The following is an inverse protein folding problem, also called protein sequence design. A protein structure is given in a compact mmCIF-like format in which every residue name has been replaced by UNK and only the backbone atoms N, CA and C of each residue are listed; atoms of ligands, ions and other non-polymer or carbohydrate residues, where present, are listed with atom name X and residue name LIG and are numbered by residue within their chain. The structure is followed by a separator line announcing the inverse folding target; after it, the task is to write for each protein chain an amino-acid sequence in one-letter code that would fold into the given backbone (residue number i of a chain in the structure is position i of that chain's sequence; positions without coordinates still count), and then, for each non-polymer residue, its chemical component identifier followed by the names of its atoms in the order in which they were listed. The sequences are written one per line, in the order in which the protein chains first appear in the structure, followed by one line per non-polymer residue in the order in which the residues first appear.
data_IF_447054704600
#
_entry.id   IF_447054704600
#
_cell.length_a   1.000
_cell.length_b   1.000
_cell.length_c   1.000
_cell.angle_alpha   90.00
_cell.angle_beta   90.00
_cell.angle_gamma   90.00
#
_symmetry.space_group_name_H-M   'P 1'
#
loop_
_entity.id
_entity.type
_entity.pdbx_description
1 polymer ?
#
# COMPACT_ATOMS: atom_id res chain seq x y z
N UNK A 1 -15.70 -4.17 -25.54
CA UNK A 1 -15.32 -4.77 -24.14
C UNK A 1 -14.51 -3.52 -23.11
N UNK A 2 -15.39 -2.82 -22.05
CA UNK A 2 -14.70 -2.01 -21.48
C UNK A 2 -14.68 -1.82 -20.13
N UNK A 3 -16.07 -2.43 -19.32
CA UNK A 3 -16.45 -2.83 -18.49
C UNK A 3 -15.56 -3.80 -17.49
N UNK A 4 -14.77 -4.84 -18.00
CA UNK A 4 -13.91 -5.38 -17.06
C UNK A 4 -13.00 -4.55 -16.38
N UNK A 5 -12.22 -3.91 -17.39
CA UNK A 5 -10.97 -3.23 -17.11
C UNK A 5 -11.45 -1.89 -15.85
N UNK A 6 -12.45 -1.13 -16.05
CA UNK A 6 -13.44 -0.20 -15.41
C UNK A 6 -13.10 -1.26 -13.55
N UNK A 7 -13.98 -2.61 -13.87
CA UNK A 7 -14.23 -2.98 -12.55
C UNK A 7 -12.56 -3.17 -11.96
N UNK A 8 -11.72 -3.46 -12.51
CA UNK A 8 -10.36 -3.92 -12.18
C UNK A 8 -9.88 -2.73 -11.58
N UNK A 9 -10.19 -1.49 -12.44
CA UNK A 9 -9.38 -0.46 -11.88
C UNK A 9 -9.89 -0.29 -10.17
N UNK A 10 -11.11 -0.21 -10.08
CA UNK A 10 -11.83 -0.25 -8.88
C UNK A 10 -11.29 -0.89 -7.50
N UNK A 11 -11.48 -2.48 -8.09
CA UNK A 11 -10.68 -3.26 -7.09
C UNK A 11 -9.53 -2.98 -6.65
N UNK A 12 -8.74 -2.50 -7.66
CA UNK A 12 -7.12 -2.71 -7.74
C UNK A 12 -6.88 -0.77 -6.98
N UNK A 13 -7.43 0.04 -6.68
CA UNK A 13 -7.65 1.75 -5.88
C UNK A 13 -8.12 0.87 -4.70
N UNK A 14 -9.10 0.06 -4.18
CA UNK A 14 -9.44 -0.72 -3.16
C UNK A 14 -8.33 -1.39 -2.54
N UNK A 15 -7.95 -2.64 -2.64
CA UNK A 15 -6.50 -3.26 -2.47
C UNK A 15 -5.36 -2.25 -2.34
N UNK A 16 -5.07 -1.41 -2.84
CA UNK A 16 -4.30 -0.05 -2.66
C UNK A 16 -4.68 0.36 -0.96
N UNK A 17 -5.75 1.17 -0.96
CA UNK A 17 -6.01 1.61 0.04
C UNK A 17 -6.13 0.90 1.54
N UNK A 18 -6.71 -0.51 1.31
CA UNK A 18 -6.57 -1.77 2.13
C UNK A 18 -4.95 -1.91 3.22
N UNK A 19 -4.14 -1.91 1.77
CA UNK A 19 -2.29 -1.85 1.93
C UNK A 19 -2.05 -0.73 2.90
N UNK A 20 -2.07 0.48 2.26
CA UNK A 20 -2.10 1.75 2.92
C UNK A 20 -2.44 2.07 4.21
N UNK A 21 -3.78 1.41 4.64
CA UNK A 21 -4.28 1.17 5.84
C UNK A 21 -3.27 0.27 7.01
N UNK A 22 -2.84 -0.92 6.56
CA UNK A 22 -1.94 -1.19 7.18
C UNK A 22 -0.83 -1.09 7.30
N UNK A 23 0.38 -0.64 6.36
CA UNK A 23 1.66 0.28 6.50
C UNK A 23 1.23 1.28 7.32
N UNK A 24 0.21 2.17 7.38
CA UNK A 24 -0.27 3.22 8.42
C UNK A 24 -0.21 2.83 9.76
N UNK A 25 -0.71 1.61 10.20
CA UNK A 25 -1.00 0.71 11.13
C UNK A 25 -0.16 0.26 11.87
N UNK A 26 0.66 -0.24 11.37
CA UNK A 26 2.26 -0.95 12.03
C UNK A 26 3.02 0.41 12.49
N UNK A 27 3.02 1.42 11.76
CA UNK A 27 3.74 2.70 11.70
C UNK A 27 3.52 3.09 13.07
N UNK A 28 2.10 3.76 13.47
CA UNK A 28 1.77 3.81 14.47
C UNK A 28 2.15 2.88 15.87
N UNK A 29 1.91 1.69 15.70
CA UNK A 29 2.15 0.92 16.72
C UNK A 29 3.55 0.70 16.94
N UNK A 30 4.35 0.84 16.14
CA UNK A 30 5.81 0.97 16.02
C UNK A 30 6.48 1.96 17.13
N UNK A 31 6.02 3.06 16.55
CA UNK A 31 6.12 4.29 17.38
C UNK A 31 5.47 4.32 19.10
N UNK A 32 4.35 3.69 18.74
CA UNK A 32 3.68 3.70 20.11
C UNK A 32 4.22 2.90 20.68
N UNK A 33 4.89 1.81 20.79
CA UNK A 33 5.96 1.15 21.68
C UNK A 33 7.17 1.93 21.60
N UNK A 34 7.70 1.65 20.82
CA UNK A 34 9.31 2.36 21.05
C UNK A 34 9.34 3.43 22.10
N UNK A 35 8.10 4.26 22.32
CA UNK A 35 8.00 5.06 23.49
C UNK A 35 8.00 4.39 24.76
N UNK A 36 7.90 3.18 24.81
CA UNK A 36 7.82 2.36 25.74
C UNK A 36 8.75 1.51 26.72
N UNK A 37 10.47 1.32 25.64
CA UNK A 37 11.07 0.29 26.14
C UNK A 37 11.76 -1.39 25.99
N UNK A 38 12.66 -1.73 25.48
CA UNK A 38 12.94 -2.79 25.46
C UNK A 38 13.64 -3.49 23.82
N UNK A 39 14.29 -3.13 23.75
CA UNK A 39 14.82 -3.05 22.26
C UNK A 39 15.10 -4.44 21.20
N UNK A 40 14.16 -5.40 22.19
CA UNK A 40 14.25 -6.81 21.19
C UNK A 40 13.42 -7.56 20.34
N UNK A 41 12.09 -6.74 20.27
CA UNK A 41 10.80 -7.51 19.96
C UNK A 41 10.23 -6.55 18.67
N UNK A 42 10.99 -5.16 18.16
CA UNK A 42 10.72 -4.78 17.33
C UNK A 42 10.71 -4.77 16.07
N UNK A 43 12.32 -5.55 15.90
CA UNK A 43 13.02 -6.30 14.66
C UNK A 43 11.95 -7.18 13.79
N UNK A 44 10.96 -7.45 14.02
CA UNK A 44 9.76 -8.25 13.04
C UNK A 44 9.18 -7.01 12.55
N UNK A 45 8.56 -6.47 13.20
CA UNK A 45 7.60 -5.37 13.17
C UNK A 45 8.08 -4.52 11.93
N UNK A 46 9.53 -3.99 12.15
CA UNK A 46 10.46 -3.23 11.32
C UNK A 46 10.64 -4.07 10.10
N UNK A 47 10.84 -5.13 9.90
CA UNK A 47 11.27 -5.89 8.68
C UNK A 47 9.90 -5.94 7.76
N UNK A 48 9.24 -6.23 8.34
CA UNK A 48 7.57 -6.59 7.74
C UNK A 48 7.21 -4.84 7.50
N UNK A 49 7.04 -3.65 8.16
CA UNK A 49 6.81 -2.40 7.59
C UNK A 49 7.32 -2.81 6.07
N UNK A 50 8.80 -2.63 6.38
CA UNK A 50 9.90 -2.24 5.22
C UNK A 50 9.61 -3.40 3.79
N UNK A 51 9.13 -4.43 4.42
CA UNK A 51 8.69 -5.53 3.12
C UNK A 51 7.19 -4.87 2.75
N UNK A 52 6.49 -3.84 3.28
CA UNK A 52 5.39 -3.04 2.51
C UNK A 52 5.87 -1.85 2.02
N UNK A 53 6.95 -1.25 2.14
CA UNK A 53 7.49 0.10 1.64
C UNK A 53 8.22 -0.60 0.23
N UNK A 54 8.49 -1.63 -0.08
CA UNK A 54 8.80 -2.54 -1.37
C UNK A 54 7.56 -2.32 -2.42
N UNK A 55 6.87 -2.35 -1.90
CA UNK A 55 5.41 -2.53 -3.25
C UNK A 55 5.37 -1.20 -3.92
N UNK A 56 6.14 -1.75 -5.31
CA UNK A 56 6.51 0.08 -6.35
C UNK A 56 4.76 0.06 -6.63
N UNK A 57 4.69 1.14 -6.53
CA UNK A 57 3.65 1.82 -6.75
C UNK A 57 3.87 1.51 -7.95
N UNK A 58 2.55 1.08 -9.01
CA UNK A 58 3.17 0.66 -10.36
C UNK A 58 2.63 2.10 -11.04
N UNK A 59 3.82 2.80 -11.77
CA UNK A 59 4.19 3.23 -12.76
C UNK A 59 3.01 2.87 -13.91
N UNK A 60 1.50 3.85 -14.01
CA UNK A 60 1.00 3.17 -14.96
C UNK A 60 0.49 4.76 -15.96
N UNK A 61 1.44 5.47 -16.15
CA UNK A 61 0.84 6.36 -17.38
C UNK A 61 0.00 5.42 -18.31
N UNK A 62 -1.54 5.47 -18.00
CA UNK A 62 -1.92 4.93 -18.79
C UNK A 62 -2.53 6.23 -19.84
N UNK A 63 -2.09 6.36 -20.88
CA UNK A 63 -1.94 7.24 -22.25
C UNK A 63 -3.42 7.26 -22.30
N UNK A 64 -4.15 9.01 -22.38
CA UNK A 64 -5.09 9.28 -22.80
C UNK A 64 -5.47 8.66 -24.20
N UNK A 65 -6.39 8.22 -24.39
CA UNK A 65 -6.52 7.30 -25.33
C UNK A 65 -8.25 7.98 -25.60
N UNK A 66 -8.22 9.79 -26.45
CA UNK A 66 -9.09 10.26 -26.69
C UNK A 66 -10.06 9.16 -26.99
N UNK A 67 -11.32 8.75 -27.11
CA UNK A 67 -12.48 8.21 -27.62
C UNK A 67 -12.73 9.67 -29.05
N UNK A 68 -12.24 9.59 -30.10
CA UNK A 68 -12.31 10.27 -31.16
C UNK A 68 -12.11 9.66 -32.60
N UNK A 69 -13.28 9.14 -32.80
CA UNK A 69 -14.00 8.76 -34.14
C UNK A 69 -13.23 7.00 -34.34
#
# INVERSE_FOLDING_TARGET
MFQGYAINEKRLAQKQQEAQTLKDGIRILSRAIEDKKGETDFERLHQFAKGLESYPASSHRIGSIDCTL
#
